data_IF_024535069538
#
_entry.id   IF_024535069538
#
_cell.length_a   1.000
_cell.length_b   1.000
_cell.length_c   1.000
_cell.angle_alpha   90.00
_cell.angle_beta   90.00
_cell.angle_gamma   90.00
#
_symmetry.space_group_name_H-M   'P 1'
#
loop_
_entity.id
_entity.type
_entity.pdbx_description
1 polymer ?
#
# COMPACT_ATOMS: atom_id res chain seq x y z
N UNK A 1 -23.98 24.68 2.16
CA UNK A 1 -22.66 25.29 2.48
C UNK A 1 -21.75 23.98 1.44
N UNK A 2 -21.95 24.63 0.20
CA UNK A 2 -20.72 24.02 -1.04
C UNK A 2 -20.35 24.82 -1.68
N UNK A 3 -19.62 25.77 -1.39
CA UNK A 3 -18.76 27.16 -1.78
C UNK A 3 -17.42 26.54 -2.80
N UNK A 4 -17.52 25.63 -3.29
CA UNK A 4 -16.29 25.33 -4.05
C UNK A 4 -16.73 24.62 -5.35
N UNK A 5 -17.73 23.52 -5.27
CA UNK A 5 -18.29 23.47 -6.51
C UNK A 5 -18.67 24.02 -7.06
N UNK A 6 -19.54 25.21 -7.34
CA UNK A 6 -20.40 26.21 -7.77
C UNK A 6 -19.04 27.58 -8.24
N UNK A 7 -18.22 27.45 -7.86
CA UNK A 7 -17.07 28.45 -7.75
C UNK A 7 -15.83 27.73 -8.70
N UNK A 8 -15.79 26.38 -8.90
CA UNK A 8 -14.59 26.07 -9.89
C UNK A 8 -15.39 25.41 -10.75
N UNK A 9 -16.85 24.98 -10.87
CA UNK A 9 -17.20 23.91 -11.51
C UNK A 9 -16.62 22.68 -11.35
N UNK A 10 -16.17 22.08 -10.01
CA UNK A 10 -16.05 20.90 -9.68
C UNK A 10 -17.11 19.85 -10.03
N UNK A 11 -16.72 18.79 -10.76
CA UNK A 11 -18.12 17.65 -11.06
C UNK A 11 -17.42 16.67 -9.86
N UNK A 12 -18.01 16.22 -9.14
CA UNK A 12 -17.90 15.08 -8.16
C UNK A 12 -17.51 13.86 -9.06
N UNK A 13 -16.50 13.14 -8.93
CA UNK A 13 -16.49 11.66 -10.46
C UNK A 13 -16.73 10.12 -9.48
N UNK A 14 -17.70 10.07 -8.31
CA UNK A 14 -17.63 9.48 -7.15
C UNK A 14 -16.75 8.93 -6.27
N UNK A 15 -16.74 7.54 -6.09
CA UNK A 15 -15.89 7.31 -5.01
C UNK A 15 -14.92 7.05 -5.46
N UNK A 16 -13.49 7.13 -4.67
CA UNK A 16 -12.42 7.10 -4.90
C UNK A 16 -11.81 6.00 -4.31
N UNK A 17 -11.56 4.26 -4.68
CA UNK A 17 -11.45 3.28 -4.20
C UNK A 17 -10.09 3.16 -4.67
N UNK A 18 -9.65 3.69 -5.74
CA UNK A 18 -7.93 3.51 -6.19
C UNK A 18 -7.30 4.65 -6.58
N UNK A 19 -6.32 5.48 -5.88
CA UNK A 19 -5.37 6.48 -6.26
C UNK A 19 -3.85 5.87 -6.32
N UNK A 20 -3.09 6.41 -7.16
CA UNK A 20 -1.90 6.15 -7.35
C UNK A 20 -1.25 4.67 -6.58
N UNK A 21 -1.81 3.18 -7.03
CA UNK A 21 -1.56 2.40 -6.56
C UNK A 21 -2.03 2.12 -4.84
N UNK A 22 -2.64 2.74 -4.20
CA UNK A 22 -3.52 3.01 -3.06
C UNK A 22 -4.68 2.00 -3.00
N UNK A 23 -5.32 1.52 -2.82
CA UNK A 23 -6.56 0.98 -2.20
C UNK A 23 -7.29 1.57 -0.96
N UNK A 24 -8.62 2.56 -1.69
CA UNK A 24 -9.09 3.09 -0.65
C UNK A 24 -10.31 3.17 -0.26
N UNK A 25 -10.47 2.25 1.39
CA UNK A 25 -11.63 1.64 1.87
C UNK A 25 -12.44 3.21 2.67
N UNK A 26 -13.80 3.92 1.90
CA UNK A 26 -14.03 4.46 2.42
C UNK A 26 -15.38 4.30 3.18
N UNK A 27 -15.85 4.89 4.36
CA UNK A 27 -17.15 4.70 4.80
C UNK A 27 -17.95 5.94 5.96
N UNK A 28 -18.47 6.50 5.12
CA UNK A 28 -18.95 7.98 5.29
C UNK A 28 -19.84 7.77 6.33
N UNK A 29 -20.42 6.73 6.62
CA UNK A 29 -21.76 6.65 7.50
C UNK A 29 -21.02 6.28 8.86
N UNK A 30 -19.50 5.64 8.82
CA UNK A 30 -19.00 5.73 9.97
C UNK A 30 -18.17 5.80 10.16
N UNK A 31 -17.65 7.27 9.33
CA UNK A 31 -16.50 8.25 9.22
C UNK A 31 -15.43 7.71 9.24
N UNK A 32 -15.38 6.62 8.64
CA UNK A 32 -13.92 5.61 8.81
C UNK A 32 -13.09 5.38 7.55
N UNK A 33 -11.89 5.80 7.55
CA UNK A 33 -10.76 5.55 5.97
C UNK A 33 -9.95 4.60 5.72
N UNK A 34 -9.99 3.57 5.40
CA UNK A 34 -8.65 2.73 5.26
C UNK A 34 -7.87 3.16 3.93
N UNK A 35 -6.63 3.10 3.89
CA UNK A 35 -5.96 3.15 3.10
C UNK A 35 -4.69 2.00 3.02
N UNK A 36 -4.39 1.06 1.85
CA UNK A 36 -3.35 0.30 1.87
C UNK A 36 -3.26 -0.77 0.25
N UNK A 37 -1.94 -1.13 0.45
CA UNK A 37 -1.63 -1.26 -1.04
C UNK A 37 -1.12 -3.19 -0.43
N UNK A 38 -2.72 -3.73 -0.50
CA UNK A 38 -2.23 -5.41 -0.31
C UNK A 38 -1.41 -5.65 -1.40
N UNK A 39 -2.05 -5.58 -2.62
CA UNK A 39 -1.19 -6.11 -3.79
C UNK A 39 -0.01 -6.12 -4.19
N UNK A 40 0.59 -5.00 -3.57
CA UNK A 40 1.63 -4.58 -3.72
C UNK A 40 2.58 -5.37 -2.73
N UNK A 41 1.95 -5.00 -1.55
CA UNK A 41 2.62 -6.18 -0.38
C UNK A 41 2.93 -7.44 -0.86
N UNK A 42 1.80 -8.12 -1.27
CA UNK A 42 2.19 -9.48 -1.85
C UNK A 42 2.56 -9.76 -2.78
N UNK A 43 2.62 -8.99 -3.77
CA UNK A 43 3.48 -9.10 -5.32
C UNK A 43 5.49 -9.17 -4.50
N UNK A 44 5.47 -8.17 -3.58
CA UNK A 44 6.68 -8.13 -2.94
C UNK A 44 6.92 -9.56 -2.14
N UNK A 45 6.22 -9.62 -1.60
CA UNK A 45 6.57 -11.07 -0.95
C UNK A 45 6.52 -12.46 -1.72
N UNK A 46 5.89 -12.44 -2.53
CA UNK A 46 5.86 -13.39 -3.86
C UNK A 46 7.40 -12.97 -4.42
N UNK A 47 8.02 -12.31 -4.93
CA UNK A 47 9.31 -11.86 -5.36
C UNK A 47 10.45 -12.45 -4.62
N UNK A 48 10.33 -12.40 -3.68
CA UNK A 48 11.21 -12.79 -2.24
C UNK A 48 10.91 -14.37 -1.75
N UNK A 49 10.06 -15.32 -2.52
CA UNK A 49 9.39 -16.71 -2.34
C UNK A 49 8.91 -16.58 -1.34
N UNK A 50 7.71 -15.46 -0.66
CA UNK A 50 7.78 -15.61 0.65
C UNK A 50 5.89 -15.65 0.26
N UNK A 51 5.27 -16.15 -0.25
CA UNK A 51 4.12 -16.43 -0.59
C UNK A 51 3.13 -16.40 0.26
N UNK A 52 3.49 -16.76 1.69
CA UNK A 52 2.62 -17.23 2.75
C UNK A 52 3.32 -16.22 3.82
N UNK A 53 3.41 -14.85 3.78
CA UNK A 53 3.33 -13.89 4.78
C UNK A 53 2.21 -13.16 5.20
N UNK A 54 1.99 -13.55 6.52
CA UNK A 54 1.02 -12.34 6.90
C UNK A 54 1.47 -11.37 7.05
N UNK A 55 1.37 -10.53 6.57
CA UNK A 55 1.84 -9.00 6.68
C UNK A 55 0.85 -8.16 8.05
N UNK A 56 1.32 -8.76 9.21
CA UNK A 56 0.60 -8.33 10.24
C UNK A 56 1.68 -8.41 11.30
N UNK A 57 2.95 -7.46 11.47
CA UNK A 57 2.83 -6.22 12.82
C UNK A 57 4.12 -5.16 12.22
N UNK A 58 3.60 -4.61 12.82
CA UNK A 58 4.71 -3.00 13.27
C UNK A 58 5.71 -4.23 13.79
N UNK A 59 7.14 -4.23 13.16
CA UNK A 59 8.37 -4.70 13.91
C UNK A 59 8.16 -4.40 15.42
N UNK A 60 8.35 -5.57 16.42
CA UNK A 60 8.03 -4.94 17.72
C UNK A 60 8.99 -4.19 18.28
N UNK A 61 8.77 -3.37 19.41
CA UNK A 61 10.10 -2.47 19.93
C UNK A 61 11.12 -2.76 20.08
N UNK A 62 12.61 -2.31 19.49
CA UNK A 62 13.89 -3.03 19.48
C UNK A 62 14.30 -4.23 18.50
N UNK A 63 13.57 -4.14 17.30
CA UNK A 63 14.49 -4.98 16.19
C UNK A 63 15.04 -3.77 15.12
N UNK A 64 15.91 -3.47 15.02
CA UNK A 64 16.61 -2.76 14.12
C UNK A 64 16.67 -3.37 12.67
N UNK A 65 16.08 -2.79 11.75
CA UNK A 65 16.57 -3.78 10.21
C UNK A 65 17.96 -3.32 10.34
N UNK A 66 18.87 -4.08 10.23
CA UNK A 66 20.22 -4.05 10.26
C UNK A 66 20.21 -5.18 8.22
N UNK A 67 21.34 -3.81 7.40
CA UNK A 67 21.14 -4.04 5.86
C UNK A 67 21.72 -5.50 6.12
N UNK A 68 21.09 -6.23 4.98
CA UNK A 68 20.94 -7.49 4.62
C UNK A 68 22.20 -7.90 3.77
N UNK A 69 23.14 -8.87 4.13
CA UNK A 69 24.41 -9.15 3.33
C UNK A 69 24.53 -8.78 1.60
N UNK A 70 25.23 -8.13 0.93
CA UNK A 70 25.39 -7.16 -0.55
C UNK A 70 25.60 -8.92 -0.94
N UNK A 71 25.42 -9.85 -0.87
CA UNK A 71 25.30 -10.84 -1.85
C UNK A 71 24.00 -10.65 -2.88
N UNK A 72 24.89 -10.63 -3.99
CA UNK A 72 24.55 -10.47 -5.41
C UNK A 72 23.40 -10.84 -5.30
N UNK A 73 22.29 -10.20 -5.23
CA UNK A 73 20.48 -10.26 -5.96
C UNK A 73 20.56 -10.37 -7.89
N UNK A 74 21.88 -10.54 -7.58
CA UNK A 74 21.88 -10.61 -9.68
C UNK A 74 23.09 -11.37 -10.61
N UNK A 75 23.94 -12.25 -9.75
CA UNK A 75 24.91 -13.10 -9.68
C UNK A 75 24.52 -14.74 -10.03
N UNK A 76 23.37 -14.69 -9.38
CA UNK A 76 22.60 -16.01 -9.52
C UNK A 76 21.34 -16.84 -10.58
N UNK A 77 21.34 -15.68 -11.32
CA UNK A 77 20.48 -15.75 -12.34
C UNK A 77 20.77 -16.30 -13.72
N UNK A 78 22.39 -16.45 -13.69
CA UNK A 78 23.08 -17.11 -15.21
C UNK A 78 23.77 -17.69 -15.29
N UNK A 79 23.66 -19.06 -14.61
CA UNK A 79 24.23 -20.55 -14.76
C UNK A 79 22.92 -21.19 -14.73
#
# INVERSE_FOLDING_TARGET
MLKLQDKFKCKTLGDVNYYLGLHIERDVEKRWMRVHQKKYSEALAANFGKSEVHVASPLPSGFKCVKGPAEESVAAFAS
#
